data_IF_303798289810
#
_entry.id   IF_303798289810
#
_cell.length_a   1.000
_cell.length_b   1.000
_cell.length_c   1.000
_cell.angle_alpha   90.00
_cell.angle_beta   90.00
_cell.angle_gamma   90.00
#
_symmetry.space_group_name_H-M   'P 1'
#
loop_
_entity.id
_entity.type
_entity.pdbx_description
1 polymer ?
#
# COMPACT_ATOMS: atom_id res chain seq x y z
N UNK A 1 4.33 8.62 -21.55
CA UNK A 1 4.94 6.66 -21.82
C UNK A 1 4.07 6.49 -19.92
N UNK A 2 3.01 5.74 -20.16
CA UNK A 2 2.20 5.43 -19.14
C UNK A 2 3.70 4.37 -18.16
N UNK A 3 3.90 4.56 -17.35
CA UNK A 3 4.88 3.79 -16.32
C UNK A 3 4.73 2.09 -16.16
N UNK A 4 3.66 1.84 -17.25
CA UNK A 4 3.45 0.41 -16.73
C UNK A 4 4.25 -1.25 -16.63
N UNK A 5 5.47 -0.51 -17.31
CA UNK A 5 6.56 -1.65 -16.91
C UNK A 5 6.90 -1.84 -15.60
N UNK A 6 7.15 -0.89 -14.92
CA UNK A 6 7.88 -0.46 -13.43
C UNK A 6 7.08 -1.64 -12.86
N UNK A 7 5.41 -1.09 -12.73
CA UNK A 7 5.37 -1.58 -11.73
C UNK A 7 5.15 -3.52 -11.42
N UNK A 8 4.90 -4.15 -12.71
CA UNK A 8 5.13 -5.48 -12.97
C UNK A 8 6.28 -5.39 -12.27
N UNK A 9 7.34 -4.75 -11.95
CA UNK A 9 8.61 -5.19 -11.12
C UNK A 9 8.31 -5.61 -9.51
N UNK A 10 7.22 -4.95 -9.46
CA UNK A 10 6.94 -5.25 -7.55
C UNK A 10 6.49 -6.18 -7.42
N UNK A 11 5.72 -7.20 -8.14
CA UNK A 11 5.26 -8.51 -7.52
C UNK A 11 3.78 -8.11 -8.11
N UNK A 12 2.94 -8.97 -8.30
CA UNK A 12 1.84 -10.01 -8.68
C UNK A 12 0.46 -8.95 -7.71
N UNK A 13 1.13 -8.87 -6.47
CA UNK A 13 0.34 -8.16 -4.98
C UNK A 13 -0.05 -6.80 -5.50
N UNK A 14 0.90 -6.14 -6.65
CA UNK A 14 0.34 -5.30 -7.07
C UNK A 14 -0.78 -4.84 -8.49
N UNK A 15 -1.75 -3.96 -8.49
CA UNK A 15 -3.03 -4.28 -9.25
C UNK A 15 -2.16 -2.65 -9.95
N UNK A 16 -1.84 -2.60 -11.63
CA UNK A 16 -1.38 -1.60 -12.37
C UNK A 16 -2.99 -0.50 -12.95
N UNK A 17 -3.37 0.46 -12.29
CA UNK A 17 -4.36 1.09 -12.88
C UNK A 17 -4.44 1.58 -14.43
N UNK A 18 -3.69 0.92 -15.41
CA UNK A 18 -3.90 0.42 -16.87
C UNK A 18 -4.34 -0.57 -17.47
N UNK A 19 -4.67 -1.74 -16.42
CA UNK A 19 -5.19 -3.28 -16.66
C UNK A 19 -6.33 -3.00 -15.88
N UNK A 20 -7.12 -4.10 -16.50
CA UNK A 20 -8.15 -4.56 -15.38
C UNK A 20 -8.33 -5.37 -14.50
N UNK A 21 -8.61 -4.07 -13.37
CA UNK A 21 -8.62 -4.31 -12.21
C UNK A 21 -9.99 -4.28 -10.99
N UNK A 22 -9.76 -4.38 -9.92
CA UNK A 22 -10.89 -5.03 -8.83
C UNK A 22 -11.42 -3.62 -8.12
N UNK A 23 -10.46 -2.39 -8.14
CA UNK A 23 -11.17 -1.21 -7.72
C UNK A 23 -11.45 -0.68 -8.64
N UNK A 24 -12.39 0.61 -8.50
CA UNK A 24 -12.55 1.65 -9.45
C UNK A 24 -11.85 2.65 -9.44
N UNK A 25 -10.92 2.47 -10.66
CA UNK A 25 -9.63 3.15 -10.60
C UNK A 25 -10.00 5.25 -10.94
N UNK A 26 -11.51 5.20 -10.35
CA UNK A 26 -11.93 6.88 -10.87
C UNK A 26 -11.74 7.35 -9.79
N UNK A 27 -11.99 6.31 -8.13
CA UNK A 27 -12.37 6.62 -6.98
C UNK A 27 -11.29 6.80 -5.74
N UNK A 28 -9.86 6.13 -6.88
CA UNK A 28 -8.70 6.12 -5.95
C UNK A 28 -8.21 7.44 -5.53
N UNK A 29 -8.10 8.32 -6.95
CA UNK A 29 -7.51 9.52 -7.28
C UNK A 29 -8.48 10.32 -6.56
N UNK A 30 -9.46 10.39 -6.60
CA UNK A 30 -10.44 11.37 -5.61
C UNK A 30 -10.39 11.00 -4.24
N UNK A 31 -10.17 9.76 -3.66
CA UNK A 31 -9.73 9.71 -2.18
C UNK A 31 -8.53 10.05 -2.26
N UNK A 32 -7.26 9.68 -2.69
CA UNK A 32 -6.28 10.37 -2.25
C UNK A 32 -6.24 12.15 -1.79
N UNK A 33 -7.28 12.64 -3.30
CA UNK A 33 -7.58 13.90 -2.88
C UNK A 33 -8.08 14.41 -1.47
N UNK A 34 -9.34 14.27 -1.31
CA UNK A 34 -9.88 14.11 -0.11
C UNK A 34 -9.47 13.95 1.49
N UNK A 35 -8.41 12.83 1.74
CA UNK A 35 -7.89 12.07 2.63
C UNK A 35 -6.82 12.99 2.89
N UNK A 36 -6.00 13.21 2.25
CA UNK A 36 -5.06 14.21 2.06
C UNK A 36 -4.98 15.85 2.94
N UNK A 37 -4.85 15.53 4.37
CA UNK A 37 -4.92 16.91 5.11
C UNK A 37 -3.93 17.86 4.93
N UNK A 38 -4.30 18.95 5.06
CA UNK A 38 -3.53 19.91 4.76
C UNK A 38 -2.07 20.57 5.61
N UNK A 39 -1.83 19.82 6.21
CA UNK A 39 -0.63 19.31 7.35
C UNK A 39 0.55 18.35 6.54
N UNK A 40 -0.46 17.56 5.55
CA UNK A 40 0.51 16.40 4.99
C UNK A 40 1.20 16.76 4.41
N UNK A 41 2.70 16.40 4.05
CA UNK A 41 4.03 16.98 3.41
C UNK A 41 3.27 17.02 1.27
N UNK A 42 2.42 15.74 1.22
CA UNK A 42 1.85 16.26 -0.17
C UNK A 42 0.79 16.69 -0.38
N UNK A 43 -0.27 17.84 0.56
CA UNK A 43 -0.77 18.56 0.12
C UNK A 43 -0.62 19.40 -0.48
N UNK A 44 -1.41 19.42 -1.66
CA UNK A 44 -1.89 19.82 -3.29
C UNK A 44 -0.88 20.05 -4.10
N UNK A 45 0.25 18.51 -3.66
CA UNK A 45 1.13 18.05 -4.59
C UNK A 45 0.74 17.68 -5.70
N UNK A 46 1.13 17.56 -7.07
CA UNK A 46 0.45 16.81 -8.40
C UNK A 46 0.76 15.43 -8.37
N UNK A 47 0.00 14.68 -7.98
CA UNK A 47 0.44 13.01 -7.67
C UNK A 47 -1.12 12.39 -8.39
N UNK A 48 0.08 11.26 -9.28
CA UNK A 48 -0.51 10.53 -9.87
C UNK A 48 -0.84 8.97 -9.45
N UNK A 49 -1.88 8.64 -9.14
CA UNK A 49 -1.80 6.62 -8.48
C UNK A 49 -1.93 6.04 -9.92
N UNK A 50 -0.50 5.08 -9.77
CA UNK A 50 -0.54 3.99 -10.39
C UNK A 50 -0.33 2.77 -10.54
N UNK A 51 -0.81 2.51 -9.40
CA UNK A 51 -1.03 1.02 -8.76
C UNK A 51 -1.30 1.22 -7.38
N UNK A 52 -2.35 0.27 -6.88
CA UNK A 52 -2.47 -0.67 -5.94
C UNK A 52 -2.18 -1.70 -5.32
N UNK A 53 -1.99 -1.46 -4.08
CA UNK A 53 -1.97 -2.91 -3.22
C UNK A 53 -2.97 -3.86 -3.40
N UNK A 54 -3.15 -5.31 -3.47
CA UNK A 54 -4.72 -5.78 -3.49
C UNK A 54 -5.16 -6.47 -2.31
N UNK A 55 -3.90 -6.23 -1.56
CA UNK A 55 -4.10 -6.88 -0.02
C UNK A 55 -4.38 -5.95 1.21
N UNK A 56 -4.39 -4.74 0.86
CA UNK A 56 -3.97 -3.26 1.63
C UNK A 56 -4.58 -2.09 1.03
N UNK A 57 -4.35 -1.08 1.86
CA UNK A 57 -4.84 0.32 1.51
C UNK A 57 -4.14 1.22 0.92
N UNK A 58 -2.92 0.31 0.34
CA UNK A 58 -1.55 1.11 0.01
C UNK A 58 -1.91 2.08 -1.63
N UNK A 59 -1.53 2.56 -1.83
CA UNK A 59 -1.72 3.30 -3.26
C UNK A 59 0.09 3.42 -3.92
N UNK A 60 0.47 2.86 -4.94
CA UNK A 60 2.07 4.09 -5.38
C UNK A 60 1.48 5.40 -6.59
N UNK A 61 2.33 6.18 -5.72
CA UNK A 61 1.97 7.31 -6.47
C UNK A 61 3.27 8.23 -7.47
N UNK A 62 3.26 8.31 -8.52
CA UNK A 62 4.10 8.90 -9.30
C UNK A 62 4.19 10.56 -9.20
N UNK A 63 5.03 11.27 -8.94
CA UNK A 63 5.09 12.70 -8.58
C UNK A 63 5.54 13.50 -10.57
N UNK A 64 4.23 14.13 -10.72
CA UNK A 64 4.30 14.93 -11.68
C UNK A 64 5.29 15.79 -11.73
N UNK A 65 5.45 16.49 -10.83
CA UNK A 65 6.39 17.58 -10.74
C UNK A 65 8.04 17.25 -11.01
N UNK A 66 8.38 15.70 -10.36
CA UNK A 66 9.38 15.85 -9.73
C UNK A 66 9.31 13.99 -10.51
N UNK A 67 9.70 13.92 -11.61
CA UNK A 67 9.19 12.35 -12.55
C UNK A 67 9.97 11.47 -12.35
N UNK A 68 11.19 11.54 -11.64
CA UNK A 68 11.57 10.39 -10.72
C UNK A 68 11.70 9.51 -9.92
N UNK A 69 10.66 10.80 -9.16
CA UNK A 69 10.17 10.33 -7.84
C UNK A 69 8.85 9.23 -7.49
N UNK A 70 8.68 8.53 -6.79
CA UNK A 70 7.57 7.88 -6.34
C UNK A 70 7.62 7.77 -4.92
N UNK A 71 5.88 7.73 -4.42
CA UNK A 71 5.80 7.45 -2.78
C UNK A 71 4.78 5.97 -3.23
N UNK A 72 4.68 4.92 -1.65
CA UNK A 72 3.76 4.73 -1.31
C UNK A 72 3.18 5.45 -0.36
N UNK A 73 1.36 5.42 -0.61
CA UNK A 73 0.90 6.31 0.52
C UNK A 73 -0.35 4.95 0.96
N UNK A 74 -0.38 4.88 2.17
CA UNK A 74 -1.65 3.96 3.30
C UNK A 74 -2.62 4.82 3.59
N UNK A 75 -3.58 4.44 2.57
CA UNK A 75 -4.94 4.96 2.65
C UNK A 75 -5.76 4.74 3.99
N UNK A 76 -6.94 5.45 4.47
CA UNK A 76 -7.63 5.59 5.33
C UNK A 76 -8.93 4.54 5.12
N UNK A 77 -9.32 4.87 3.66
CA UNK A 77 -10.62 4.81 3.42
C UNK A 77 -11.59 5.51 4.05
N UNK A 78 -11.84 6.26 4.79
CA UNK A 78 -12.42 7.03 5.55
C UNK A 78 -13.51 7.93 4.84
N UNK A 79 -12.77 8.15 4.00
CA UNK A 79 -13.63 9.33 2.69
C UNK A 79 -13.94 10.77 3.25
N UNK A 80 -13.60 11.27 4.44
CA UNK A 80 -13.00 12.37 5.04
C UNK A 80 -11.84 12.85 5.14
N UNK A 81 -11.79 13.78 5.80
CA UNK A 81 -10.43 14.82 6.11
C UNK A 81 -9.75 13.80 7.21
N UNK A 82 -8.49 13.47 6.92
CA UNK A 82 -7.82 12.96 8.06
C UNK A 82 -6.90 13.34 9.33
N UNK A 83 -6.64 12.98 9.91
CA UNK A 83 -6.50 13.98 10.81
C UNK A 83 -4.87 14.20 10.81
N UNK A 84 -4.02 15.34 10.81
CA UNK A 84 -2.67 15.25 10.84
C UNK A 84 -1.92 15.10 9.70
N UNK A 85 -0.70 14.08 9.83
CA UNK A 85 -0.16 13.29 8.75
C UNK A 85 -0.49 11.85 8.04
N UNK A 86 -2.14 11.80 7.92
CA UNK A 86 -2.53 10.91 7.02
C UNK A 86 -3.31 11.22 5.67
N UNK A 87 -2.68 10.33 4.87
CA UNK A 87 -2.49 9.23 4.90
C UNK A 87 -1.24 8.92 4.97
N UNK A 88 -0.75 7.86 5.34
CA UNK A 88 1.22 7.63 5.62
C UNK A 88 1.78 7.45 4.54
N UNK A 89 3.03 7.97 4.85
CA UNK A 89 4.27 7.74 4.03
C UNK A 89 5.10 6.56 3.88
N UNK A 90 4.53 5.34 3.45
CA UNK A 90 5.05 4.53 3.85
C UNK A 90 6.85 4.24 3.12
N UNK A 91 6.62 4.41 1.76
CA UNK A 91 7.82 4.60 1.13
C UNK A 91 7.86 6.20 0.31
N UNK A 92 9.42 6.52 -0.08
CA UNK A 92 9.13 7.98 -1.01
C UNK A 92 10.64 8.33 -1.46
N UNK A 93 10.86 8.04 -2.55
CA UNK A 93 11.82 8.39 -3.43
C UNK A 93 12.17 8.38 -4.69
N UNK A 94 13.10 8.08 -5.19
CA UNK A 94 13.55 7.11 -6.71
C UNK A 94 13.00 5.46 -6.86
N UNK A 95 12.47 5.52 -7.58
CA UNK A 95 12.27 3.67 -8.30
C UNK A 95 13.11 2.67 -7.02
N UNK A 96 14.49 3.12 -7.10
CA UNK A 96 15.01 1.90 -6.46
C UNK A 96 15.00 1.75 -5.24
N UNK A 97 14.28 3.12 -4.47
CA UNK A 97 14.01 2.75 -2.87
C UNK A 97 12.40 2.44 -2.70
N UNK A 98 11.93 2.69 -4.14
CA UNK A 98 10.59 2.04 -4.07
C UNK A 98 10.96 0.28 -3.88
N UNK A 99 11.70 -0.32 -4.69
CA UNK A 99 11.91 -1.38 -4.82
C UNK A 99 12.53 -2.08 -3.87
N UNK A 100 13.83 -1.50 -3.06
CA UNK A 100 14.48 -1.76 -2.03
C UNK A 100 13.42 -2.07 -0.74
N UNK A 101 12.41 -1.02 -0.26
CA UNK A 101 11.00 -1.02 0.49
C UNK A 101 10.44 -2.03 0.33
N UNK A 102 9.97 -2.78 -0.69
CA UNK A 102 8.97 -3.46 -1.43
C UNK A 102 10.14 -5.12 -1.00
N UNK A 103 10.90 -5.33 -1.65
CA UNK A 103 12.23 -6.25 -1.01
C UNK A 103 12.13 -6.60 0.81
N UNK A 104 12.19 -5.25 1.49
CA UNK A 104 12.33 -5.38 2.54
C UNK A 104 10.76 -5.80 3.56
N UNK A 105 9.83 -5.57 2.79
CA UNK A 105 8.64 -5.70 2.76
C UNK A 105 8.23 -7.02 2.94
N UNK A 106 8.64 -8.01 1.83
CA UNK A 106 8.67 -9.30 1.38
C UNK A 106 9.31 -10.09 2.57
N UNK A 107 10.32 -9.57 2.62
CA UNK A 107 11.41 -10.55 3.29
C UNK A 107 11.27 -10.43 4.80
N UNK A 108 10.25 -9.62 5.22
CA UNK A 108 9.93 -9.40 7.00
C UNK A 108 8.49 -10.05 6.97
N UNK A 109 7.83 -10.38 5.42
CA UNK A 109 6.25 -11.15 5.47
C UNK A 109 6.98 -12.57 5.60
N UNK A 110 7.91 -12.79 4.70
CA UNK A 110 8.65 -14.42 4.39
C UNK A 110 9.02 -14.62 6.18
N UNK A 111 9.95 -14.03 6.65
CA UNK A 111 10.47 -13.91 8.00
C UNK A 111 9.08 -14.61 9.16
N UNK A 112 7.91 -13.85 9.26
CA UNK A 112 7.37 -14.09 9.85
C UNK A 112 6.23 -15.10 9.60
N UNK A 113 6.10 -15.90 8.07
CA UNK A 113 5.66 -16.92 8.22
C UNK A 113 6.20 -18.37 8.67
N UNK A 114 7.63 -18.09 8.29
CA UNK A 114 8.63 -18.94 8.96
C UNK A 114 8.63 -19.33 10.60
N UNK A 115 8.50 -18.01 11.46
CA UNK A 115 8.02 -18.20 12.58
C UNK A 115 6.93 -18.67 13.28
N UNK A 116 5.62 -18.39 12.05
CA UNK A 116 4.58 -19.03 12.21
C UNK A 116 4.42 -21.14 11.95
N UNK A 117 5.10 -21.12 10.99
CA UNK A 117 5.52 -22.96 10.43
C UNK A 117 6.35 -23.45 12.02
N UNK A 118 6.77 -22.41 12.53
CA UNK A 118 7.77 -23.04 13.45
C UNK A 118 6.53 -23.15 14.93
N UNK A 119 5.70 -22.35 14.93
CA UNK A 119 5.03 -22.10 16.37
C UNK A 119 5.23 -21.49 16.62
N UNK A 120 6.78 -20.49 16.52
CA UNK A 120 7.16 -19.61 17.21
C UNK A 120 6.18 -17.97 17.31
N UNK A 121 5.16 -17.73 16.37
CA UNK A 121 4.49 -16.95 16.81
C UNK A 121 2.99 -17.35 15.89
N UNK A 122 2.30 -16.36 16.61
CA UNK A 122 0.53 -17.46 16.74
C UNK A 122 0.28 -16.60 14.86
N UNK A 123 -0.58 -17.06 14.53
CA UNK A 123 -0.60 -16.33 12.92
C UNK A 123 -1.43 -15.27 12.98
N UNK A 124 -1.36 -14.61 12.92
CA UNK A 124 -1.81 -12.84 12.26
C UNK A 124 -3.13 -12.78 11.08
N UNK A 125 -4.62 -12.08 11.86
CA UNK A 125 -5.34 -12.13 11.10
C UNK A 125 -4.33 -11.09 9.98
N UNK A 126 -5.90 -10.54 8.40
CA UNK A 126 -5.38 -9.60 7.58
C UNK A 126 -5.61 -8.08 8.15
N UNK A 127 -5.91 -8.14 9.69
CA UNK A 127 -6.02 -6.35 9.99
C UNK A 127 -4.89 -6.79 11.24
N UNK A 128 -4.01 -7.39 11.20
CA UNK A 128 -2.27 -7.38 12.50
C UNK A 128 -2.68 -7.99 13.50
N UNK A 129 -4.14 -8.74 13.80
CA UNK A 129 -4.26 -8.79 15.06
C UNK A 129 -4.25 -10.58 15.18
N UNK A 130 -3.46 -10.98 16.49
CA UNK A 130 -3.98 -12.28 17.08
C UNK A 130 -4.89 -13.13 16.59
N UNK A 131 -4.76 -14.07 15.34
CA UNK A 131 -6.14 -14.87 15.23
C UNK A 131 -6.80 -15.54 16.86
N UNK A 132 -7.88 -15.00 17.31
CA UNK A 132 -8.51 -16.13 18.17
C UNK A 132 -8.52 -17.58 18.08
N UNK A 133 -7.57 -18.35 19.43
CA UNK A 133 -7.92 -19.59 19.24
C UNK A 133 -9.20 -20.28 18.77
N UNK A 134 -9.46 -20.69 17.61
CA UNK A 134 -10.75 -21.58 17.17
C UNK A 134 -11.04 -22.67 18.12
N UNK A 135 -12.15 -22.40 19.69
CA UNK A 135 -12.79 -23.31 19.93
C UNK A 135 -13.51 -24.61 19.13
N UNK A 136 -12.99 -25.46 18.84
CA UNK A 136 -13.45 -26.69 18.07
C UNK A 136 -14.19 -27.23 19.57
N UNK A 137 -15.51 -26.49 19.74
CA UNK A 137 -16.02 -27.24 20.33
C UNK A 137 -16.30 -28.83 19.86
N UNK A 138 -16.33 -29.95 20.99
CA UNK A 138 -16.63 -31.13 21.00
C UNK A 138 -17.67 -31.17 21.30
N UNK A 139 -18.67 -31.85 19.86
CA UNK A 139 -20.18 -32.03 20.33
C UNK A 139 -19.45 -33.99 21.39
#
# INVERSE_FOLDING_TARGET
MKDTGRVARLGDDWCDMSEGCDLDHTALPRELKTEVHPAHPFFGAALEVIAHRRWNDDVLCHHLDTPARYSILHLTWSRREEIGSCPTIDADGEWPHIVAYENDVDAALSAAEALERDGRRDPMGPAGTASPPLHVGRL
#
